data_IF_365280412233
#
_entry.id   IF_365280412233
#
_cell.length_a   1.000
_cell.length_b   1.000
_cell.length_c   1.000
_cell.angle_alpha   90.00
_cell.angle_beta   90.00
_cell.angle_gamma   90.00
#
_symmetry.space_group_name_H-M   'P 1'
#
loop_
_entity.id
_entity.type
_entity.pdbx_description
1 polymer ?
#
# COMPACT_ATOMS: atom_id res chain seq x y z
N UNK A 1 29.08 -17.34 -10.39
CA UNK A 1 28.80 -16.17 -8.91
C UNK A 1 29.76 -15.05 -9.33
N UNK A 2 29.34 -14.01 -9.41
CA UNK A 2 29.94 -12.71 -9.83
C UNK A 2 30.18 -12.26 -8.10
N UNK A 3 30.99 -12.49 -7.39
CA UNK A 3 31.26 -11.86 -6.09
C UNK A 3 31.20 -10.39 -6.68
N UNK A 4 29.95 -9.84 -5.99
CA UNK A 4 29.84 -8.24 -6.37
C UNK A 4 30.51 -7.97 -4.61
N UNK A 5 31.85 -7.52 -5.19
CA UNK A 5 32.00 -6.78 -4.19
C UNK A 5 31.98 -5.74 -3.78
N UNK A 6 30.86 -5.42 -3.71
CA UNK A 6 30.03 -3.99 -3.49
C UNK A 6 30.77 -3.51 -2.15
N UNK A 7 32.07 -2.60 -2.59
CA UNK A 7 32.28 -2.07 -1.93
C UNK A 7 30.84 -1.12 -1.24
N UNK A 8 30.75 -1.33 0.06
CA UNK A 8 29.32 -0.31 0.48
C UNK A 8 29.30 0.77 -0.14
N UNK A 9 27.97 0.52 -0.80
CA UNK A 9 27.44 1.91 -1.14
C UNK A 9 27.00 2.84 -0.43
N UNK A 10 28.37 3.97 0.10
CA UNK A 10 27.96 4.69 1.18
C UNK A 10 27.73 6.29 0.75
N UNK A 11 26.25 6.12 0.51
CA UNK A 11 25.77 7.48 0.12
C UNK A 11 24.78 8.12 1.57
N UNK A 12 25.44 8.92 1.89
CA UNK A 12 25.70 9.04 3.72
C UNK A 12 23.91 10.57 3.52
N UNK A 13 22.94 10.13 3.83
CA UNK A 13 21.75 10.95 3.33
C UNK A 13 21.94 12.56 4.37
N UNK A 14 22.38 12.42 5.49
CA UNK A 14 22.60 13.04 6.58
C UNK A 14 23.60 14.54 5.96
N UNK A 15 24.66 13.62 5.35
CA UNK A 15 25.74 14.55 4.75
C UNK A 15 25.77 15.53 3.25
N UNK A 16 24.92 14.28 2.53
CA UNK A 16 24.99 14.96 1.26
C UNK A 16 24.36 15.72 0.75
N UNK A 17 23.39 16.38 1.29
CA UNK A 17 22.78 17.08 1.17
C UNK A 17 21.20 16.46 0.63
N UNK A 18 20.11 17.29 0.11
CA UNK A 18 19.35 17.13 -0.94
C UNK A 18 19.97 16.88 -2.20
N UNK A 19 19.62 15.83 -2.91
CA UNK A 19 19.87 15.38 -4.52
C UNK A 19 19.16 16.45 -5.19
N UNK A 20 19.93 17.16 -5.86
CA UNK A 20 18.77 17.99 -7.06
C UNK A 20 17.99 17.40 -7.59
N UNK A 21 16.85 18.08 -8.37
CA UNK A 21 15.87 17.33 -9.29
C UNK A 21 16.97 16.94 -10.71
N UNK A 22 17.95 18.09 -10.88
CA UNK A 22 18.81 17.69 -12.28
C UNK A 22 19.66 16.17 -11.64
N UNK A 23 20.56 16.52 -10.62
CA UNK A 23 21.33 15.17 -11.12
C UNK A 23 20.23 14.01 -11.01
N UNK A 24 19.23 14.03 -9.83
CA UNK A 24 18.25 12.44 -10.30
C UNK A 24 17.81 12.50 -11.66
N UNK A 25 17.15 13.60 -12.92
CA UNK A 25 17.53 13.08 -13.74
C UNK A 25 18.81 12.66 -14.66
N UNK A 26 19.84 13.32 -14.33
CA UNK A 26 21.43 13.00 -15.21
C UNK A 26 21.06 10.82 -14.47
N UNK A 27 21.33 11.02 -13.22
CA UNK A 27 21.23 9.89 -12.79
C UNK A 27 20.27 8.61 -13.37
N UNK A 28 18.82 9.01 -13.51
CA UNK A 28 17.64 8.53 -14.23
C UNK A 28 18.08 7.76 -15.58
N UNK A 29 18.64 8.68 -16.31
CA UNK A 29 19.24 9.21 -17.63
C UNK A 29 20.23 7.61 -17.90
N UNK A 30 21.44 7.55 -17.10
CA UNK A 30 22.41 6.53 -17.24
C UNK A 30 22.17 5.15 -16.84
N UNK A 31 21.05 5.32 -15.68
CA UNK A 31 20.22 4.11 -15.21
C UNK A 31 19.71 3.32 -16.53
N UNK A 32 18.93 4.10 -17.22
CA UNK A 32 18.36 3.71 -18.41
C UNK A 32 19.14 2.97 -19.46
N UNK A 33 20.16 4.03 -19.54
CA UNK A 33 21.08 3.67 -20.38
C UNK A 33 22.11 2.15 -20.13
N UNK A 34 22.52 2.10 -18.97
CA UNK A 34 22.74 0.54 -18.36
C UNK A 34 21.62 -0.28 -18.13
N UNK A 35 20.14 -0.09 -18.02
CA UNK A 35 19.21 -1.10 -17.88
C UNK A 35 19.11 -1.65 -19.28
N UNK A 36 19.04 -2.84 -19.13
CA UNK A 36 18.96 -4.29 -20.83
C UNK A 36 17.15 -3.29 -21.01
N UNK A 37 17.14 -3.36 -22.10
CA UNK A 37 15.49 -2.62 -22.92
C UNK A 37 14.97 -4.44 -22.51
N UNK A 38 15.38 -5.35 -22.61
CA UNK A 38 14.50 -6.47 -21.64
C UNK A 38 14.82 -6.81 -20.24
N UNK A 39 13.89 -6.85 -19.46
CA UNK A 39 13.69 -7.05 -18.20
C UNK A 39 14.36 -8.77 -17.85
N UNK A 40 15.36 -8.68 -17.19
CA UNK A 40 16.00 -9.87 -17.16
C UNK A 40 15.21 -10.10 -15.56
N UNK A 41 14.53 -11.87 -16.01
CA UNK A 41 13.58 -12.02 -14.92
C UNK A 41 13.09 -11.86 -14.15
N UNK A 42 11.88 -11.34 -13.66
CA UNK A 42 11.20 -10.79 -12.52
C UNK A 42 11.68 -11.35 -11.61
N UNK A 43 11.93 -10.63 -10.41
CA UNK A 43 12.80 -10.96 -9.34
C UNK A 43 11.40 -12.14 -8.37
N UNK A 44 12.34 -12.49 -7.56
CA UNK A 44 11.60 -14.03 -7.13
C UNK A 44 10.23 -13.54 -6.27
N UNK A 45 10.17 -12.59 -5.80
CA UNK A 45 9.62 -11.96 -4.98
C UNK A 45 8.28 -10.83 -5.58
N UNK A 46 8.16 -10.98 -6.49
CA UNK A 46 6.85 -10.13 -7.27
C UNK A 46 5.32 -11.33 -7.03
N UNK A 47 5.86 -12.59 -7.13
CA UNK A 47 4.42 -13.30 -6.77
C UNK A 47 4.20 -13.51 -5.03
N UNK A 48 4.63 -12.35 -4.25
CA UNK A 48 4.41 -12.75 -2.98
C UNK A 48 3.87 -10.92 -2.98
N UNK A 49 4.40 -10.36 -3.52
CA UNK A 49 4.05 -8.54 -3.12
C UNK A 49 2.51 -8.36 -4.15
N UNK A 50 2.77 -9.23 -5.27
CA UNK A 50 1.60 -8.88 -6.46
C UNK A 50 1.23 -10.19 -6.74
N UNK A 51 0.56 -10.71 -5.58
CA UNK A 51 -0.50 -12.04 -5.73
C UNK A 51 -1.01 -12.10 -7.11
N UNK A 52 -0.69 -12.54 -8.06
CA UNK A 52 -1.29 -12.84 -9.21
C UNK A 52 -2.48 -13.62 -9.45
N UNK A 53 -3.42 -13.18 -9.20
CA UNK A 53 -4.83 -13.30 -9.93
C UNK A 53 -5.28 -14.98 -9.09
N UNK A 54 -3.81 -15.92 -9.51
CA UNK A 54 -5.09 -17.94 -8.95
C UNK A 54 -5.34 -18.01 -7.54
N UNK A 55 -5.61 -17.13 -6.85
CA UNK A 55 -5.75 -17.57 -5.47
C UNK A 55 -7.10 -16.29 -5.47
N UNK A 56 -7.42 -15.43 -5.87
CA UNK A 56 -8.76 -14.67 -6.23
C UNK A 56 -9.98 -15.71 -6.75
N UNK A 57 -11.12 -16.05 -5.83
CA UNK A 57 -12.39 -16.70 -6.73
C UNK A 57 -12.48 -16.05 -8.00
N UNK A 58 -12.72 -16.75 -8.88
CA UNK A 58 -13.28 -16.29 -9.99
C UNK A 58 -14.31 -15.09 -10.25
N UNK A 59 -15.45 -15.17 -9.23
CA UNK A 59 -16.24 -14.27 -8.68
C UNK A 59 -16.09 -12.59 -8.71
N UNK A 60 -14.51 -12.77 -8.00
CA UNK A 60 -14.35 -11.69 -6.89
C UNK A 60 -13.12 -10.56 -7.81
N UNK A 61 -12.90 -11.71 -8.89
CA UNK A 61 -12.19 -11.22 -10.33
C UNK A 61 -13.62 -10.84 -11.23
N UNK A 62 -14.37 -11.50 -11.43
CA UNK A 62 -15.33 -10.52 -12.52
C UNK A 62 -16.29 -9.39 -11.72
N UNK A 63 -16.31 -9.62 -10.16
CA UNK A 63 -16.84 -8.36 -9.53
C UNK A 63 -15.79 -7.16 -10.03
N UNK A 64 -14.31 -7.36 -9.39
CA UNK A 64 -13.53 -6.64 -9.62
C UNK A 64 -13.41 -5.64 -11.32
N UNK A 65 -13.71 -6.47 -12.28
CA UNK A 65 -13.49 -6.07 -13.52
C UNK A 65 -14.75 -5.56 -13.70
N UNK A 66 -15.99 -5.98 -13.19
CA UNK A 66 -17.31 -4.92 -13.15
C UNK A 66 -16.91 -3.68 -12.61
N UNK A 67 -16.54 -3.47 -11.75
CA UNK A 67 -16.38 -2.08 -10.55
C UNK A 67 -15.21 -1.03 -11.00
N UNK A 68 -14.37 -1.58 -12.49
CA UNK A 68 -13.57 -1.24 -13.19
C UNK A 68 -14.18 -0.52 -14.45
N UNK A 69 -14.78 -1.72 -15.13
CA UNK A 69 -14.73 -1.63 -16.30
C UNK A 69 -16.56 -0.81 -16.56
N UNK A 70 -17.20 -0.51 -15.32
CA UNK A 70 -18.33 -0.03 -15.28
C UNK A 70 -18.32 1.18 -14.50
N UNK A 71 -17.07 1.64 -14.15
CA UNK A 71 -17.21 2.77 -13.03
C UNK A 71 -17.70 4.49 -13.04
N UNK A 72 -18.17 4.31 -14.36
CA UNK A 72 -19.21 5.55 -14.97
C UNK A 72 -21.20 5.21 -14.94
N UNK A 73 -21.61 4.33 -13.76
CA UNK A 73 -22.64 3.86 -13.71
C UNK A 73 -23.78 3.25 -14.81
N UNK A 74 -22.80 2.99 -15.96
CA UNK A 74 -24.11 2.66 -16.95
C UNK A 74 -23.82 0.95 -16.78
N UNK A 75 -24.42 0.62 -15.78
CA UNK A 75 -25.04 -1.38 -16.00
C UNK A 75 -25.50 -1.57 -17.12
N UNK A 76 -25.10 -2.16 -17.75
CA UNK A 76 -25.76 -3.29 -18.91
C UNK A 76 -27.25 -3.69 -18.26
N UNK A 77 -28.59 -3.05 -19.60
CA UNK A 77 -29.58 -3.54 -19.72
C UNK A 77 -30.11 -4.92 -19.07
N UNK A 78 -29.19 -5.85 -19.24
CA UNK A 78 -29.40 -7.39 -19.11
C UNK A 78 -29.29 -7.51 -17.47
N UNK A 79 -28.84 -6.83 -16.67
CA UNK A 79 -28.75 -6.57 -15.24
C UNK A 79 -29.96 -6.08 -14.54
N UNK A 80 -30.73 -6.33 -13.74
CA UNK A 80 -31.47 -6.20 -12.93
C UNK A 80 -31.23 -4.63 -12.58
N UNK A 81 -31.83 -3.56 -13.53
CA UNK A 81 -31.56 -2.19 -13.43
C UNK A 81 -32.26 -1.34 -11.93
N UNK A 82 -32.58 -2.52 -11.24
CA UNK A 82 -33.19 -1.42 -10.16
C UNK A 82 -33.37 -2.24 -8.72
N UNK A 83 -32.52 -3.22 -8.71
CA UNK A 83 -32.40 -4.46 -7.47
C UNK A 83 -33.80 -5.27 -7.91
N UNK A 84 -34.12 -5.92 -6.61
CA UNK A 84 -35.64 -7.02 -6.52
C UNK A 84 -36.47 -6.38 -6.84
N UNK A 85 -37.07 -5.97 -7.25
CA UNK A 85 -38.67 -4.85 -6.98
C UNK A 85 -39.16 -5.97 -6.35
N UNK A 86 -39.60 -4.90 -5.56
CA UNK A 86 -40.92 -5.41 -4.52
C UNK A 86 -41.84 -5.14 -4.40
N UNK A 87 -42.48 -4.71 -5.75
CA UNK A 87 -43.94 -4.67 -6.61
C UNK A 87 -44.92 -5.81 -6.58
N UNK A 88 -44.19 -6.97 -6.47
CA UNK A 88 -44.76 -8.50 -6.94
C UNK A 88 -45.05 -8.76 -5.22
N UNK A 89 -44.76 -8.08 -4.20
CA UNK A 89 -45.76 -8.28 -2.87
C UNK A 89 -46.32 -7.31 -2.20
N UNK A 90 -46.69 -6.16 -3.01
CA UNK A 90 -47.45 -5.00 -2.76
C UNK A 90 -48.34 -4.35 -3.65
N UNK A 91 -48.41 -5.12 -5.18
CA UNK A 91 -49.33 -4.64 -6.01
C UNK A 91 -50.02 -6.16 -5.93
N UNK A 92 -51.43 -6.44 -5.97
CA UNK A 92 -52.42 -7.84 -6.08
C UNK A 92 -53.04 -7.59 -7.05
N UNK A 93 -52.84 -7.11 -8.34
CA UNK A 93 -54.19 -6.51 -9.25
C UNK A 93 -54.91 -5.56 -9.37
N UNK A 94 -55.91 -4.88 -10.08
CA UNK A 94 -56.67 -4.36 -10.16
C UNK A 94 -58.15 -5.17 -9.06
N UNK A 95 -59.06 -4.68 -8.79
CA UNK A 95 -59.98 -4.88 -7.76
C UNK A 95 -60.80 -6.69 -8.60
N UNK A 96 -60.82 -6.95 -9.95
CA UNK A 96 -61.37 -8.21 -10.68
C UNK A 96 -60.49 -9.10 -10.79
N UNK A 97 -59.65 -8.96 -11.05
CA UNK A 97 -58.19 -10.02 -11.32
C UNK A 97 -57.14 -10.50 -10.53
N UNK A 98 -57.72 -10.92 -8.98
CA UNK A 98 -56.76 -10.89 -7.89
C UNK A 98 -56.04 -11.97 -7.96
N UNK A 99 -54.85 -11.91 -8.24
CA UNK A 99 -53.87 -13.06 -8.35
C UNK A 99 -53.59 -14.12 -6.66
N UNK A 100 -54.76 -14.64 -6.14
CA UNK A 100 -54.48 -15.35 -4.96
C UNK A 100 -53.48 -15.82 -4.18
N UNK A 101 -52.57 -16.38 -5.14
CA UNK A 101 -51.18 -16.73 -5.12
C UNK A 101 -50.31 -15.66 -4.43
N UNK A 102 -49.93 -14.14 -5.46
CA UNK A 102 -49.79 -13.38 -4.65
C UNK A 102 -50.03 -13.04 -3.21
N UNK A 103 -51.25 -12.90 -2.85
CA UNK A 103 -51.72 -12.18 -1.74
C UNK A 103 -51.50 -13.84 -0.59
N UNK A 104 -51.46 -14.85 -0.80
CA UNK A 104 -50.92 -16.17 -0.24
C UNK A 104 -49.39 -15.81 0.26
N UNK A 105 -48.44 -15.81 -0.58
CA UNK A 105 -47.41 -15.43 -0.60
C UNK A 105 -46.94 -14.58 0.43
N UNK A 106 -47.42 -13.19 -0.13
CA UNK A 106 -47.21 -11.63 0.87
C UNK A 106 -47.69 -11.97 2.22
N UNK A 107 -48.93 -12.91 2.60
CA UNK A 107 -49.26 -13.16 3.79
C UNK A 107 -48.13 -13.81 4.61
N UNK A 108 -47.63 -15.52 3.81
CA UNK A 108 -46.71 -15.98 4.80
C UNK A 108 -46.17 -15.80 4.85
N UNK A 109 -44.70 -14.88 4.26
CA UNK A 109 -43.87 -13.21 4.15
C UNK A 109 -44.22 -12.50 5.59
N UNK A 110 -45.36 -12.14 5.81
CA UNK A 110 -45.75 -10.90 7.14
C UNK A 110 -45.99 -11.93 7.81
N UNK A 111 -46.53 -13.24 8.13
CA UNK A 111 -46.08 -14.29 8.99
C UNK A 111 -44.67 -14.65 10.26
N UNK A 112 -43.88 -14.93 8.72
CA UNK A 112 -42.51 -15.21 9.16
C UNK A 112 -41.94 -13.85 9.09
N UNK A 113 -42.26 -12.88 9.06
CA UNK A 113 -41.44 -11.40 9.23
C UNK A 113 -42.28 -11.42 11.04
N UNK A 114 -43.40 -11.27 10.97
CA UNK A 114 -43.40 -11.38 12.13
C UNK A 114 -42.84 -12.14 13.53
N UNK A 115 -42.99 -13.40 12.90
CA UNK A 115 -42.09 -14.45 13.77
C UNK A 115 -40.55 -13.92 13.73
N UNK A 116 -40.15 -13.41 12.87
CA UNK A 116 -38.36 -13.22 12.78
C UNK A 116 -37.94 -11.96 13.80
N UNK A 117 -39.10 -11.04 13.59
CA UNK A 117 -39.26 -9.96 14.42
C UNK A 117 -39.48 -9.98 15.73
N UNK A 118 -40.21 -10.78 16.37
CA UNK A 118 -40.20 -11.57 17.84
C UNK A 118 -38.82 -12.30 18.15
N UNK A 119 -38.55 -13.58 17.67
CA UNK A 119 -36.97 -13.96 17.76
C UNK A 119 -35.92 -12.97 17.71
N UNK A 120 -36.47 -12.18 16.78
CA UNK A 120 -34.82 -10.74 16.68
C UNK A 120 -35.24 -9.93 18.39
N UNK A 121 -36.52 -9.70 18.88
CA UNK A 121 -36.80 -9.03 19.77
C UNK A 121 -36.12 -9.68 21.28
N UNK A 122 -36.50 -11.00 20.63
CA UNK A 122 -36.44 -11.82 21.60
C UNK A 122 -34.83 -11.95 22.38
N UNK A 123 -33.62 -12.43 21.27
CA UNK A 123 -32.30 -12.25 21.19
C UNK A 123 -31.80 -11.02 21.05
N UNK A 124 -32.46 -9.97 21.14
CA UNK A 124 -31.83 -8.64 20.79
C UNK A 124 -30.52 -8.34 21.61
N UNK A 125 -30.96 -8.73 23.21
CA UNK A 125 -29.94 -8.68 24.69
C UNK A 125 -28.75 -9.35 24.15
N UNK A 126 -28.85 -10.72 23.91
CA UNK A 126 -27.85 -11.62 23.71
C UNK A 126 -27.32 -10.94 22.18
N UNK A 127 -27.64 -10.59 21.58
CA UNK A 127 -26.77 -10.20 20.04
C UNK A 127 -26.22 -9.12 20.15
N UNK A 128 -26.63 -7.65 20.92
CA UNK A 128 -26.31 -6.96 21.31
C UNK A 128 -24.85 -7.40 22.31
N UNK A 129 -24.86 -8.21 23.03
CA UNK A 129 -23.79 -8.58 23.71
C UNK A 129 -23.04 -9.30 22.96
N UNK A 130 -22.99 -10.18 22.81
CA UNK A 130 -22.04 -11.12 21.49
C UNK A 130 -21.35 -9.69 20.62
N UNK A 131 -22.10 -8.71 19.63
CA UNK A 131 -21.52 -7.35 19.04
C UNK A 131 -20.53 -7.15 19.93
N UNK A 132 -20.88 -6.40 21.21
CA UNK A 132 -19.93 -5.63 22.03
C UNK A 132 -18.98 -6.24 22.24
N UNK A 133 -19.10 -7.75 22.64
CA UNK A 133 -17.78 -8.77 22.53
C UNK A 133 -16.86 -8.64 21.61
N UNK A 134 -17.25 -8.86 20.67
CA UNK A 134 -16.83 -8.86 19.15
C UNK A 134 -16.15 -7.75 18.84
N UNK A 135 -17.04 -5.69 18.98
CA UNK A 135 -16.50 -4.68 19.15
C UNK A 135 -15.32 -4.72 20.20
N UNK A 136 -15.41 -5.18 21.27
CA UNK A 136 -14.09 -5.31 22.16
C UNK A 136 -12.66 -6.08 22.15
N UNK A 137 -12.82 -7.46 21.46
CA UNK A 137 -11.63 -7.89 20.59
C UNK A 137 -11.03 -7.62 19.36
N UNK A 138 -12.24 -6.60 18.52
CA UNK A 138 -11.44 -5.56 17.68
C UNK A 138 -10.59 -4.39 18.01
N UNK A 139 -11.29 -3.99 19.32
CA UNK A 139 -10.21 -2.51 19.92
C UNK A 139 -9.12 -3.14 20.43
N UNK A 140 -9.05 -4.65 21.32
CA UNK A 140 -7.78 -4.82 21.48
C UNK A 140 -6.88 -5.19 20.42
N UNK A 141 -7.47 -5.96 19.36
CA UNK A 141 -6.67 -6.10 18.45
C UNK A 141 -6.04 -4.73 17.88
N UNK A 142 -6.41 -3.78 17.69
CA UNK A 142 -6.19 -2.10 16.83
C UNK A 142 -5.44 -1.70 18.34
N UNK A 143 -5.31 -1.94 19.35
CA UNK A 143 -4.46 -1.28 20.49
C UNK A 143 -3.53 -2.12 20.60
N UNK A 144 -3.17 -3.10 20.11
CA UNK A 144 -1.78 -4.28 19.92
C UNK A 144 -1.24 -3.63 19.00
N UNK A 145 -1.99 -3.09 17.38
CA UNK A 145 -1.47 -3.03 16.61
C UNK A 145 -0.79 -1.42 16.88
N UNK A 146 -1.74 -0.71 17.19
CA UNK A 146 -0.86 0.68 17.77
C UNK A 146 0.43 0.70 18.52
N UNK A 147 0.00 0.02 19.70
CA UNK A 147 1.24 -0.81 20.06
C UNK A 147 3.08 -1.04 19.25
N UNK A 148 2.20 -1.40 18.44
CA UNK A 148 3.21 -2.19 17.47
C UNK A 148 3.80 -1.21 16.71
N UNK A 149 2.85 -0.52 15.90
CA UNK A 149 3.49 1.08 15.56
C UNK A 149 3.98 1.73 15.80
N UNK A 150 3.94 1.95 17.18
CA UNK A 150 4.88 3.05 18.14
C UNK A 150 6.06 2.44 18.34
N UNK A 151 6.31 1.15 18.91
CA UNK A 151 7.22 0.04 18.45
C UNK A 151 8.36 0.88 17.55
N UNK A 152 7.48 0.16 16.25
CA UNK A 152 8.41 0.19 15.41
C UNK A 152 8.82 1.40 15.00
N UNK A 153 8.13 2.64 15.29
CA UNK A 153 8.46 4.43 14.92
C UNK A 153 9.93 4.29 15.79
N UNK A 154 9.62 4.19 17.02
CA UNK A 154 10.73 4.15 18.11
C UNK A 154 11.89 3.30 17.77
N UNK A 155 11.70 2.52 16.87
CA UNK A 155 13.00 1.45 16.64
C UNK A 155 13.49 2.36 15.16
N UNK A 156 12.38 2.85 14.11
CA UNK A 156 13.19 3.37 13.13
C UNK A 156 14.04 4.90 13.68
N UNK A 157 13.47 5.66 14.27
CA UNK A 157 14.23 6.62 15.29
C UNK A 157 15.38 6.32 16.06
N UNK A 158 15.69 5.52 16.75
CA UNK A 158 16.54 4.67 17.21
C UNK A 158 17.71 4.65 16.30
N UNK A 159 17.15 4.07 15.14
CA UNK A 159 18.46 3.49 13.97
C UNK A 159 19.10 4.76 13.75
N UNK A 160 17.82 5.75 12.77
CA UNK A 160 18.14 7.04 12.50
C UNK A 160 18.96 7.67 13.15
N UNK A 161 18.71 8.44 14.37
CA UNK A 161 19.63 8.97 15.11
C UNK A 161 21.06 8.14 15.50
N UNK A 162 21.27 6.60 15.35
CA UNK A 162 22.43 6.14 15.29
C UNK A 162 23.16 6.39 13.50
N UNK A 163 22.51 6.41 12.90
CA UNK A 163 22.74 6.59 11.49
C UNK A 163 23.47 8.13 11.32
N UNK A 164 22.71 8.61 12.09
CA UNK A 164 23.13 10.48 11.88
C UNK A 164 23.65 10.65 13.34
N UNK A 165 24.40 9.91 13.86
CA UNK A 165 25.67 10.38 15.09
C UNK A 165 26.98 9.62 14.39
N UNK A 166 26.73 8.78 13.74
CA UNK A 166 27.69 8.09 12.79
C UNK A 166 28.29 8.51 11.62
N UNK A 167 27.24 8.90 10.93
CA UNK A 167 27.77 9.85 9.89
C UNK A 167 28.47 11.18 10.32
N UNK A 168 27.44 12.18 11.68
CA UNK A 168 28.00 13.73 11.86
C UNK A 168 29.69 13.33 12.26
N UNK A 169 29.96 12.00 12.80
CA UNK A 169 31.07 11.74 13.28
C UNK A 169 32.09 11.57 12.26
N UNK A 170 31.78 11.22 11.01
CA UNK A 170 32.70 11.12 9.71
C UNK A 170 33.00 12.00 9.08
N UNK A 171 32.17 13.26 9.23
CA UNK A 171 32.41 14.56 8.65
C UNK A 171 33.45 15.52 9.20
N UNK A 172 33.95 15.65 10.24
CA UNK A 172 35.38 16.48 10.07
C UNK A 172 36.20 15.35 9.80
N UNK A 173 36.35 13.96 10.14
CA UNK A 173 37.66 13.39 8.89
C UNK A 173 37.41 13.44 7.52
N UNK A 174 36.29 13.38 7.10
CA UNK A 174 36.36 13.69 5.49
C UNK A 174 36.67 15.17 5.07
N UNK A 175 36.01 16.21 5.77
CA UNK A 175 36.65 17.40 5.53
C UNK A 175 38.00 17.54 5.59
N UNK A 176 38.63 17.05 7.09
CA UNK A 176 39.83 17.07 6.82
C UNK A 176 40.73 16.39 5.53
N UNK A 177 40.55 14.99 5.33
CA UNK A 177 40.92 14.03 4.21
C UNK A 177 40.88 15.04 2.82
N UNK A 178 40.00 15.59 2.81
CA UNK A 178 39.55 16.74 1.14
C UNK A 178 40.81 17.75 1.57
N UNK A 179 40.91 18.50 2.77
CA UNK A 179 41.82 19.85 2.65
C UNK A 179 43.13 19.39 2.60
N UNK A 180 43.71 17.60 3.06
CA UNK A 180 45.02 16.99 2.91
C UNK A 180 44.82 17.23 1.76
N UNK A 181 43.96 16.83 1.04
CA UNK A 181 44.27 15.77 -0.39
C UNK A 181 44.40 17.18 -1.80
N UNK A 182 43.75 18.29 -1.12
CA UNK A 182 43.63 19.91 -1.43
C UNK A 182 44.88 20.43 -1.88
N UNK A 183 45.78 20.30 -0.66
CA UNK A 183 46.81 20.47 -0.41
C UNK A 183 48.09 20.06 -0.68
N UNK A 184 47.81 18.70 -0.75
CA UNK A 184 48.68 17.38 -1.08
C UNK A 184 48.49 17.98 -2.87
N UNK A 185 48.04 18.20 -3.95
CA UNK A 185 47.25 18.67 -5.11
C UNK A 185 48.20 19.79 -5.49
N UNK A 186 47.59 20.70 -4.15
CA UNK A 186 48.80 22.36 -4.47
C UNK A 186 50.16 22.21 -4.75
N UNK A 187 50.74 21.27 -3.15
CA UNK A 187 52.34 21.13 -3.27
C UNK A 187 52.26 20.68 -4.57
N UNK A 188 51.81 19.37 -5.15
CA UNK A 188 52.33 18.93 -5.93
C UNK A 188 52.60 19.57 -7.36
N UNK A 189 51.35 20.98 -7.59
CA UNK A 189 51.51 21.99 -8.79
C UNK A 189 52.71 22.75 -8.23
N UNK A 190 52.70 23.23 -7.15
CA UNK A 190 53.37 24.45 -6.54
C UNK A 190 54.93 23.58 -7.35
N UNK A 191 54.91 22.50 -6.69
CA UNK A 191 56.62 22.41 -7.20
C UNK A 191 56.64 21.61 -8.46
N UNK A 192 55.68 21.21 -9.39
CA UNK A 192 55.70 21.23 -10.75
C UNK A 192 55.77 22.41 -11.50
N UNK A 193 55.07 23.78 -11.04
CA UNK A 193 55.14 25.79 -11.81
C UNK A 193 56.92 25.35 -11.32
N UNK A 194 57.45 25.05 -10.04
CA UNK A 194 58.80 26.04 -9.45
C UNK A 194 60.06 24.76 -9.96
N UNK A 195 59.52 24.38 -10.54
CA UNK A 195 60.43 23.47 -11.58
C UNK A 195 60.55 23.49 -13.02
N UNK A 196 59.21 24.11 -13.42
CA UNK A 196 59.41 24.72 -14.81
C UNK A 196 59.47 26.49 -14.42
N UNK A 197 60.06 27.26 -13.74
CA UNK A 197 59.85 28.81 -13.61
C UNK A 197 61.51 28.86 -13.02
N UNK A 198 62.13 27.57 -12.66
CA UNK A 198 63.80 27.86 -12.39
C UNK A 198 64.24 27.89 -13.83
N UNK A 199 65.16 28.81 -13.88
CA UNK A 199 65.68 29.03 -15.30
C UNK A 199 66.49 27.80 -15.72
#
# INVERSE_FOLDING_TARGET
>A
MLSLDSDPLDYLPYIDGTITDTERQAVEQLIRAETPAEPGMLHSRLGELAPLSENRSLLMRDMERFELDYSDGLVPETFVSGGVSMDRYTDFGPDHDFSYDQMYTALLYSVLRDRNAQLAAEHSAERAHAQKEACESMRQVESLQRDLLVRKRERTEELNLAREAKQMQFQPVDGYLEQRWKDGIKGIVDTGIERHAGP
#
